data_IF_873918865981
#
_entry.id   IF_873918865981
#
_cell.length_a   1.000
_cell.length_b   1.000
_cell.length_c   1.000
_cell.angle_alpha   90.00
_cell.angle_beta   90.00
_cell.angle_gamma   90.00
#
_symmetry.space_group_name_H-M   'P 1'
#
loop_
_entity.id
_entity.type
_entity.pdbx_description
1 polymer ?
#
# COMPACT_ATOMS: atom_id res chain seq x y z
N UNK A 1 25.98 19.51 -9.31
CA UNK A 1 24.83 19.38 -8.96
C UNK A 1 23.61 18.84 -9.79
N UNK A 2 23.90 18.73 -11.24
CA UNK A 2 22.83 17.70 -11.91
C UNK A 2 22.85 16.55 -12.17
N UNK A 3 23.69 15.73 -11.12
CA UNK A 3 23.26 13.99 -11.42
C UNK A 3 22.19 14.39 -9.85
N UNK A 4 22.59 14.85 -8.78
CA UNK A 4 21.92 14.21 -7.49
C UNK A 4 20.21 14.06 -7.79
N UNK A 5 19.79 15.01 -8.82
CA UNK A 5 18.09 15.22 -8.73
C UNK A 5 17.54 14.08 -8.91
N UNK A 6 18.49 13.89 -10.42
CA UNK A 6 17.64 12.70 -10.96
C UNK A 6 17.73 11.11 -9.91
N UNK A 7 18.65 10.83 -9.06
CA UNK A 7 18.29 9.70 -8.22
C UNK A 7 17.53 10.00 -7.00
N UNK A 8 16.93 10.59 -6.48
CA UNK A 8 15.94 11.03 -5.94
C UNK A 8 14.54 11.08 -6.33
N UNK A 9 14.52 11.34 -7.52
CA UNK A 9 13.33 11.41 -8.58
C UNK A 9 12.83 9.99 -8.88
N UNK A 10 13.68 9.34 -9.07
CA UNK A 10 13.94 7.46 -9.69
C UNK A 10 13.76 6.98 -8.27
N UNK A 11 14.12 7.19 -7.11
CA UNK A 11 13.96 6.82 -5.44
C UNK A 11 12.58 6.84 -5.58
N UNK A 12 11.85 8.14 -5.77
CA UNK A 12 10.44 8.58 -5.35
C UNK A 12 10.02 7.74 -6.23
N UNK A 13 9.91 7.52 -7.28
CA UNK A 13 9.27 6.89 -8.59
C UNK A 13 9.10 4.95 -8.25
N UNK A 14 10.16 4.44 -7.56
CA UNK A 14 10.25 2.99 -7.48
C UNK A 14 9.66 2.85 -6.40
N UNK A 15 9.46 4.04 -5.27
CA UNK A 15 8.83 3.42 -3.94
C UNK A 15 7.27 3.66 -4.34
N UNK A 16 6.94 4.48 -5.14
CA UNK A 16 5.38 4.69 -5.47
C UNK A 16 5.11 3.47 -6.72
N UNK A 17 6.01 3.06 -7.68
CA UNK A 17 5.56 1.77 -8.27
C UNK A 17 5.30 0.62 -7.07
N UNK A 18 6.36 0.56 -6.29
CA UNK A 18 6.30 -1.01 -5.11
C UNK A 18 4.71 -0.65 -4.78
N UNK A 19 4.70 0.96 -4.33
CA UNK A 19 3.47 0.56 -3.49
C UNK A 19 2.13 0.58 -4.11
N UNK A 20 1.77 0.95 -5.40
CA UNK A 20 1.23 0.27 -6.27
C UNK A 20 0.82 -1.05 -6.72
N UNK A 21 2.10 -1.17 -6.74
CA UNK A 21 2.21 -2.80 -7.01
C UNK A 21 1.69 -4.07 -6.12
N UNK A 22 1.94 -3.64 -5.17
CA UNK A 22 1.82 -4.40 -3.32
C UNK A 22 -0.34 -4.19 -3.39
N UNK A 23 -0.65 -3.21 -3.75
CA UNK A 23 -2.19 -2.65 -3.93
C UNK A 23 -2.52 -3.94 -4.98
N UNK A 24 -2.06 -3.91 -6.12
CA UNK A 24 -2.71 -4.58 -7.21
C UNK A 24 -2.84 -5.82 -6.94
N UNK A 25 -1.15 -6.35 -6.18
CA UNK A 25 -1.43 -7.67 -6.06
C UNK A 25 -2.62 -8.01 -5.09
N UNK A 26 -2.92 -7.31 -3.99
CA UNK A 26 -3.43 -7.47 -3.16
C UNK A 26 -5.26 -7.40 -3.41
N UNK A 27 -5.78 -6.86 -4.90
CA UNK A 27 -6.74 -7.07 -5.34
C UNK A 27 -6.71 -7.98 -5.83
N UNK A 28 -5.94 -8.34 -6.57
CA UNK A 28 -6.30 -10.28 -7.36
C UNK A 28 -5.77 -11.11 -6.40
N UNK A 29 -5.17 -10.98 -5.24
CA UNK A 29 -5.97 -12.46 -4.00
C UNK A 29 -7.09 -11.90 -3.54
N UNK A 30 -7.60 -10.62 -3.24
CA UNK A 30 -9.30 -10.74 -2.70
C UNK A 30 -10.21 -11.37 -3.65
N UNK A 31 -9.85 -11.37 -5.15
CA UNK A 31 -10.53 -11.77 -6.32
C UNK A 31 -10.75 -13.36 -6.23
N UNK A 32 -9.43 -13.96 -5.68
CA UNK A 32 -9.07 -14.93 -5.67
C UNK A 32 -9.45 -15.67 -4.39
N UNK A 33 -10.08 -14.67 -2.97
CA UNK A 33 -10.22 -15.28 -2.24
C UNK A 33 -12.25 -15.21 -2.32
N UNK A 34 -12.71 -13.97 -3.24
CA UNK A 34 -14.21 -14.12 -3.65
C UNK A 34 -14.23 -15.58 -4.09
N UNK A 35 -13.69 -15.85 -4.90
CA UNK A 35 -13.92 -17.10 -6.25
C UNK A 35 -13.79 -18.40 -5.54
N UNK A 36 -13.11 -18.43 -4.13
CA UNK A 36 -12.87 -19.65 -3.07
C UNK A 36 -14.35 -19.84 -2.12
N UNK A 37 -14.59 -18.18 -1.99
CA UNK A 37 -15.89 -18.59 -1.01
C UNK A 37 -17.11 -18.46 -1.75
N UNK A 38 -17.00 -18.19 -2.94
CA UNK A 38 -18.19 -18.96 -4.01
C UNK A 38 -18.34 -20.00 -4.29
N UNK A 39 -16.82 -20.76 -3.92
CA UNK A 39 -16.83 -22.37 -4.25
C UNK A 39 -17.57 -23.30 -3.24
N UNK A 40 -16.86 -22.53 -2.20
CA UNK A 40 -17.63 -22.83 -0.16
C UNK A 40 -19.09 -22.57 -0.06
N UNK A 41 -19.87 -21.80 -0.65
CA UNK A 41 -20.84 -21.44 -0.33
C UNK A 41 -21.58 -22.54 -1.56
N UNK A 42 -21.43 -23.10 -2.35
CA UNK A 42 -22.13 -24.06 -3.36
C UNK A 42 -22.04 -25.69 -2.83
N UNK A 43 -20.66 -25.94 -2.24
CA UNK A 43 -20.49 -27.04 -1.13
C UNK A 43 -21.11 -27.06 -0.79
N UNK A 44 -21.65 -25.75 0.46
CA UNK A 44 -22.52 -25.76 1.86
C UNK A 44 -23.83 -25.93 1.19
N UNK A 45 -24.48 -25.32 0.23
CA UNK A 45 -25.38 -25.74 -0.36
C UNK A 45 -25.72 -27.03 -0.21
N UNK A 46 -24.97 -27.74 -1.27
CA UNK A 46 -24.91 -29.14 -1.81
C UNK A 46 -24.55 -30.28 -0.47
N UNK A 47 -24.75 -30.08 0.28
CA UNK A 47 -24.60 -30.52 1.87
C UNK A 47 -25.70 -30.16 2.56
N UNK A 48 -26.38 -29.13 2.52
CA UNK A 48 -27.45 -28.76 3.43
C UNK A 48 -28.83 -29.51 2.37
N UNK A 49 -28.80 -29.87 1.29
CA UNK A 49 -29.36 -30.76 0.51
C UNK A 49 -29.01 -32.42 0.64
N UNK A 50 -27.68 -32.23 0.57
CA UNK A 50 -27.96 -33.96 1.04
C UNK A 50 -28.08 -34.08 2.78
N UNK A 51 -29.08 -33.75 3.53
CA UNK A 51 -29.15 -33.67 4.93
C UNK A 51 -29.35 -35.00 5.28
N UNK A 52 -28.33 -35.55 6.38
CA UNK A 52 -27.87 -36.32 7.27
C UNK A 52 -27.22 -37.25 6.15
N UNK A 53 -26.75 -37.11 5.30
CA UNK A 53 -26.20 -38.21 4.76
C UNK A 53 -24.34 -37.85 4.82
N UNK A 54 -23.63 -39.00 4.93
CA UNK A 54 -22.10 -38.99 5.09
C UNK A 54 -21.27 -37.82 4.10
N UNK A 55 -22.26 -38.50 2.94
CA UNK A 55 -22.15 -37.02 1.78
C UNK A 55 -22.17 -35.41 2.19
N UNK A 56 -23.09 -35.59 2.86
CA UNK A 56 -23.43 -34.23 3.44
C UNK A 56 -22.39 -33.24 4.35
N UNK A 57 -21.51 -34.92 5.31
CA UNK A 57 -20.86 -33.95 6.34
C UNK A 57 -19.50 -33.77 5.58
N UNK A 58 -18.66 -34.62 4.56
CA UNK A 58 -17.79 -34.40 3.93
C UNK A 58 -17.60 -33.47 2.76
N UNK A 59 -19.13 -32.55 1.78
CA UNK A 59 -19.19 -31.57 1.44
C UNK A 59 -19.17 -30.37 2.97
N UNK A 60 -19.62 -30.26 3.94
CA UNK A 60 -19.55 -28.93 4.63
C UNK A 60 -18.04 -28.91 4.93
N UNK A 61 -17.35 -29.85 5.39
CA UNK A 61 -15.25 -30.17 5.84
C UNK A 61 -14.48 -29.25 4.69
N UNK A 62 -15.47 -29.85 3.39
CA UNK A 62 -14.72 -28.93 2.37
C UNK A 62 -14.91 -27.63 2.36
N UNK A 63 -16.27 -26.94 2.49
CA UNK A 63 -17.09 -26.24 2.17
C UNK A 63 -16.09 -25.04 3.86
N UNK A 64 -15.76 -25.39 4.55
CA UNK A 64 -15.22 -25.07 6.17
C UNK A 64 -13.57 -24.78 5.20
N UNK A 65 -12.83 -25.69 4.78
CA UNK A 65 -11.25 -25.75 4.23
C UNK A 65 -11.26 -24.20 3.38
N UNK A 66 -12.19 -24.22 2.43
CA UNK A 66 -12.50 -23.02 1.69
C UNK A 66 -12.76 -21.91 2.08
N UNK A 67 -13.77 -21.93 2.92
CA UNK A 67 -13.60 -20.71 3.80
C UNK A 67 -12.51 -20.37 4.58
N UNK A 68 -11.69 -20.86 5.37
CA UNK A 68 -10.63 -20.61 5.99
C UNK A 68 -9.77 -20.22 5.21
N UNK A 69 -9.16 -20.64 3.84
CA UNK A 69 -8.71 -20.55 3.02
C UNK A 69 -8.64 -19.26 2.55
N UNK A 70 -9.83 -19.13 1.65
CA UNK A 70 -10.56 -17.71 1.71
C UNK A 70 -10.19 -16.77 2.52
N UNK A 71 -10.60 -16.88 3.91
CA UNK A 71 -10.17 -15.90 5.00
C UNK A 71 -8.55 -15.78 4.86
N UNK A 72 -7.67 -16.73 4.91
CA UNK A 72 -6.50 -16.46 4.87
C UNK A 72 -6.13 -15.19 3.75
N UNK A 73 -6.78 -15.88 2.66
CA UNK A 73 -5.95 -15.02 1.78
C UNK A 73 -6.52 -13.75 1.31
N UNK A 74 -7.83 -13.56 2.09
CA UNK A 74 -7.94 -11.73 2.64
C UNK A 74 -7.37 -11.19 3.27
N UNK A 75 -7.27 -11.80 4.61
CA UNK A 75 -5.93 -11.55 5.42
C UNK A 75 -4.72 -10.98 4.93
N UNK A 76 -4.41 -11.37 4.25
CA UNK A 76 -3.14 -11.31 3.05
C UNK A 76 -3.30 -10.08 2.22
N UNK A 77 -4.48 -10.07 1.52
CA UNK A 77 -4.87 -8.86 0.62
C UNK A 77 -4.85 -8.01 1.51
N UNK A 78 -5.29 -7.40 2.54
CA UNK A 78 -5.65 -6.04 3.46
C UNK A 78 -4.33 -6.04 3.48
N UNK A 79 -3.46 -7.18 4.70
CA UNK A 79 -1.85 -7.03 4.86
C UNK A 79 -1.06 -6.16 3.83
N UNK A 80 -1.10 -6.53 2.76
CA UNK A 80 -0.36 -5.82 1.22
C UNK A 80 -0.99 -4.64 0.91
N UNK A 81 -2.30 -4.33 1.06
CA UNK A 81 -3.00 -3.59 0.61
C UNK A 81 -2.55 -2.02 1.73
N UNK A 82 -2.51 -2.27 3.02
CA UNK A 82 -2.13 -1.67 4.08
C UNK A 82 -0.68 -1.14 3.54
N UNK A 83 0.22 -2.13 3.49
CA UNK A 83 1.61 -1.72 3.26
C UNK A 83 1.91 -1.31 2.12
N UNK A 84 1.28 -1.58 0.51
CA UNK A 84 1.27 -0.61 0.00
C UNK A 84 0.67 1.09 -0.12
N UNK A 85 -0.13 1.24 0.48
CA UNK A 85 -0.47 2.19 1.04
C UNK A 85 0.40 3.32 2.11
N UNK A 86 0.81 2.51 2.93
CA UNK A 86 1.71 2.57 3.80
C UNK A 86 3.14 3.32 2.87
N UNK A 87 3.14 2.57 2.28
CA UNK A 87 4.48 3.25 1.58
C UNK A 87 4.67 4.53 0.63
N UNK A 88 3.52 4.55 -0.04
CA UNK A 88 2.64 5.43 -0.98
C UNK A 88 3.18 6.82 -0.20
N UNK A 89 2.26 6.50 0.93
CA UNK A 89 2.51 7.91 2.29
C UNK A 89 3.66 8.48 2.28
N UNK A 90 4.46 7.55 2.62
CA UNK A 90 6.10 7.93 2.75
C UNK A 90 6.45 8.45 1.90
N UNK A 91 6.02 7.85 0.56
CA UNK A 91 6.96 8.08 -0.65
C UNK A 91 5.84 10.05 -0.47
N UNK A 92 4.95 10.12 -0.31
CA UNK A 92 4.66 11.44 -0.76
C UNK A 92 4.90 12.12 0.56
N UNK A 93 5.22 12.01 1.49
CA UNK A 93 5.61 13.13 3.02
C UNK A 93 6.99 13.17 2.38
N UNK A 94 8.03 12.20 1.93
CA UNK A 94 9.48 12.59 1.90
C UNK A 94 9.92 13.85 0.13
N UNK A 95 8.56 13.57 -0.40
CA UNK A 95 8.42 14.35 -1.59
C UNK A 95 8.26 15.69 -1.22
N UNK A 96 7.20 16.18 -0.36
CA UNK A 96 6.97 16.89 0.27
C UNK A 96 8.01 17.75 1.06
N UNK A 97 8.61 17.33 1.60
CA UNK A 97 9.91 17.61 2.26
C UNK A 97 10.76 17.88 1.49
N UNK A 98 11.75 17.29 0.43
CA UNK A 98 12.45 17.75 -0.10
C UNK A 98 11.85 19.26 -0.92
N UNK A 99 10.91 19.14 -1.62
CA UNK A 99 9.99 20.31 -2.14
C UNK A 99 10.55 21.32 -1.22
N UNK A 100 10.02 21.18 0.19
CA UNK A 100 10.14 22.00 0.89
C UNK A 100 11.70 22.87 1.30
N UNK A 101 12.48 22.06 1.47
CA UNK A 101 13.73 22.11 1.55
C UNK A 101 14.40 23.36 0.11
N UNK A 102 13.92 22.32 -0.95
CA UNK A 102 14.25 23.23 -2.44
C UNK A 102 13.50 24.41 -2.45
N UNK A 103 12.41 24.50 -1.39
CA UNK A 103 11.86 25.94 -1.87
C UNK A 103 12.42 27.19 -0.63
N UNK A 104 12.42 26.75 0.27
CA UNK A 104 13.76 27.38 1.32
C UNK A 104 15.15 28.13 0.81
N UNK A 105 15.40 26.95 -0.26
CA UNK A 105 17.11 27.32 -0.16
C UNK A 105 16.80 27.92 -1.51
N UNK A 106 15.89 28.46 -2.44
CA UNK A 106 15.76 29.11 -3.50
C UNK A 106 14.58 30.31 -3.19
N UNK A 107 13.86 30.24 -2.72
CA UNK A 107 13.24 31.43 -1.89
C UNK A 107 12.98 32.07 -0.57
N UNK A 108 14.32 31.84 -0.01
CA UNK A 108 14.56 31.93 1.41
C UNK A 108 14.69 33.26 1.39
N UNK A 109 14.35 34.06 2.52
CA UNK A 109 14.71 35.68 2.78
C UNK A 109 16.50 35.64 2.84
N UNK A 110 17.05 36.27 2.02
CA UNK A 110 18.55 36.41 2.12
C UNK A 110 18.44 37.72 3.27
N UNK A 111 19.12 37.12 4.53
CA UNK A 111 19.73 38.17 5.31
C UNK A 111 20.41 38.64 4.98
N UNK A 112 20.41 40.06 4.71
CA UNK A 112 21.58 40.64 4.02
C UNK A 112 22.22 41.25 5.25
N UNK A 113 23.16 40.69 5.91
CA UNK A 113 23.90 41.30 6.81
C UNK A 113 25.02 42.20 6.47
N UNK A 114 25.28 42.92 5.32
CA UNK A 114 25.91 43.84 5.11
C UNK A 114 25.54 45.47 5.80
N UNK A 115 24.67 45.79 5.89
CA UNK A 115 23.84 46.73 6.55
C UNK A 115 24.24 47.29 7.92
N UNK A 116 25.12 46.67 8.37
CA UNK A 116 25.12 47.20 9.65
C UNK A 116 27.01 47.42 9.98
N UNK A 117 27.77 47.13 8.74
CA UNK A 117 28.85 48.15 8.68
C UNK A 117 29.37 49.26 8.66
N UNK A 118 28.52 50.33 7.92
CA UNK A 118 28.32 51.54 7.53
C UNK A 118 27.90 52.45 8.41
N UNK A 119 27.59 52.10 9.72
CA UNK A 119 26.87 52.89 11.02
C UNK A 119 27.77 52.90 12.41
N UNK A 120 28.88 53.02 12.10
CA UNK A 120 29.76 53.20 13.54
C UNK A 120 30.48 54.87 13.24
N UNK A 121 29.70 55.11 14.31
CA UNK A 121 30.56 56.96 13.89
C UNK A 121 32.12 57.02 14.39
N UNK A 122 33.13 58.12 13.45
CA UNK A 122 34.04 57.83 13.45
C UNK A 122 35.01 58.86 14.96
#
# INVERSE_FOLDING_TARGET
>A
MKAMNWVATLALLALVALGGFDIYRARARADEANRQTALATRYDRSAADAKGTLIGVSLREQAQKYHANAHVVAMEADNMRARGIAVFAAAGLVALLFFMTLWSRNHGPRVDLDDREHSLPA
#
